data_IF_609893463418
#
_entry.id   IF_609893463418
#
_cell.length_a   1.000
_cell.length_b   1.000
_cell.length_c   1.000
_cell.angle_alpha   90.00
_cell.angle_beta   90.00
_cell.angle_gamma   90.00
#
_symmetry.space_group_name_H-M   'P 1'
#
loop_
_entity.id
_entity.type
_entity.pdbx_description
1 polymer ?
#
# COMPACT_ATOMS: atom_id res chain seq x y z
N UNK A 1 71.62 -17.67 -38.00
CA UNK A 1 71.50 -16.41 -38.88
C UNK A 1 69.88 -15.81 -38.19
N UNK A 2 69.74 -15.46 -37.05
CA UNK A 2 69.79 -13.37 -37.31
C UNK A 2 67.69 -13.93 -37.03
N UNK A 3 67.26 -12.95 -36.06
CA UNK A 3 67.39 -12.55 -34.88
C UNK A 3 65.87 -12.47 -33.95
N UNK A 4 66.62 -12.07 -32.78
CA UNK A 4 65.06 -12.11 -31.91
C UNK A 4 64.62 -10.69 -32.43
N UNK A 5 63.02 -9.90 -32.13
CA UNK A 5 62.56 -9.21 -31.99
C UNK A 5 61.13 -9.40 -30.63
N UNK A 6 61.51 -8.39 -29.76
CA UNK A 6 60.48 -8.26 -28.53
C UNK A 6 59.72 -7.40 -29.02
N UNK A 7 58.66 -7.25 -28.96
CA UNK A 7 57.33 -6.50 -29.32
C UNK A 7 56.70 -6.24 -27.70
N UNK A 8 56.47 -4.80 -27.30
CA UNK A 8 56.31 -4.63 -25.78
C UNK A 8 55.04 -4.58 -25.89
N UNK A 9 54.69 -5.08 -24.29
CA UNK A 9 53.70 -5.33 -23.93
C UNK A 9 52.75 -4.05 -24.05
N UNK A 10 52.12 -3.27 -24.29
CA UNK A 10 51.07 -1.95 -23.98
C UNK A 10 50.01 -2.36 -22.97
N UNK A 11 50.50 -2.50 -21.68
CA UNK A 11 49.37 -2.47 -20.95
C UNK A 11 48.91 -1.31 -20.51
N UNK A 12 48.45 -0.54 -21.02
CA UNK A 12 48.00 1.28 -20.79
C UNK A 12 45.95 0.75 -20.86
N UNK A 13 46.07 1.37 -19.45
CA UNK A 13 44.62 1.42 -19.26
C UNK A 13 43.64 2.86 -20.22
N UNK A 14 42.71 2.28 -21.19
CA UNK A 14 42.05 3.04 -21.95
C UNK A 14 40.89 3.79 -20.70
N UNK A 15 41.25 5.23 -20.41
CA UNK A 15 40.46 6.30 -19.45
C UNK A 15 39.45 6.04 -20.04
N UNK A 16 38.76 5.20 -19.10
CA UNK A 16 36.67 5.37 -19.12
C UNK A 16 36.16 6.67 -18.62
N UNK A 17 35.68 7.31 -19.60
CA UNK A 17 35.49 8.74 -19.17
C UNK A 17 34.72 8.87 -17.91
N UNK A 18 34.49 9.29 -16.86
CA UNK A 18 33.03 9.02 -15.82
C UNK A 18 32.21 10.75 -16.62
N UNK A 19 31.34 9.48 -17.79
CA UNK A 19 30.02 10.20 -17.74
C UNK A 19 29.91 10.86 -16.40
N UNK A 20 29.51 12.10 -16.40
CA UNK A 20 28.86 12.82 -15.54
C UNK A 20 27.61 12.43 -15.64
N UNK A 21 27.05 11.90 -14.23
CA UNK A 21 25.42 11.64 -14.10
C UNK A 21 24.92 13.23 -13.65
N UNK A 22 23.90 13.49 -14.24
CA UNK A 22 23.14 14.42 -14.30
C UNK A 22 22.72 14.40 -12.70
N UNK A 23 22.88 15.84 -12.01
CA UNK A 23 22.26 15.84 -10.78
C UNK A 23 20.48 16.38 -11.00
N UNK A 24 20.25 15.09 -10.67
CA UNK A 24 18.52 15.30 -10.55
C UNK A 24 17.92 14.06 -10.66
N UNK A 25 17.48 13.63 -9.98
CA UNK A 25 16.68 12.41 -9.24
C UNK A 25 17.38 11.22 -8.41
N UNK A 26 17.39 11.67 -7.55
CA UNK A 26 18.31 10.76 -6.33
C UNK A 26 16.58 9.42 -6.09
N UNK A 27 16.34 8.59 -5.93
CA UNK A 27 15.81 7.88 -5.56
C UNK A 27 14.49 7.40 -5.93
N UNK A 28 14.18 5.97 -7.03
CA UNK A 28 13.09 5.27 -6.63
C UNK A 28 13.47 3.71 -7.60
N UNK A 29 14.33 3.06 -6.99
CA UNK A 29 14.59 1.56 -7.44
C UNK A 29 13.23 1.40 -8.23
N UNK A 30 13.93 0.13 -9.14
CA UNK A 30 13.31 -0.53 -10.22
C UNK A 30 12.12 -1.60 -9.24
N UNK A 31 12.53 -1.77 -7.79
CA UNK A 31 11.91 -2.43 -7.22
C UNK A 31 10.01 -2.17 -7.26
N UNK A 32 9.97 -0.69 -6.64
CA UNK A 32 8.77 -0.09 -6.76
C UNK A 32 7.80 -0.59 -8.27
N UNK A 33 8.65 -0.67 -9.23
CA UNK A 33 7.88 -0.85 -10.64
C UNK A 33 6.89 -2.16 -10.72
N UNK A 34 7.47 -3.09 -9.79
CA UNK A 34 6.78 -4.21 -10.49
C UNK A 34 5.81 -4.48 -9.45
N UNK A 35 5.45 -3.92 -8.17
CA UNK A 35 4.38 -3.66 -7.39
C UNK A 35 3.28 -2.59 -8.02
N UNK A 36 3.85 -1.52 -8.50
CA UNK A 36 3.15 -0.39 -8.53
C UNK A 36 2.55 -1.20 -10.26
N UNK A 37 3.04 -2.26 -10.94
CA UNK A 37 1.99 -2.82 -11.59
C UNK A 37 0.97 -3.71 -11.53
N UNK A 38 1.12 -3.83 -9.74
CA UNK A 38 -0.32 -4.90 -9.51
C UNK A 38 -1.47 -3.59 -9.21
N UNK A 39 -1.15 -2.30 -9.42
CA UNK A 39 -2.23 -1.17 -8.57
C UNK A 39 -2.76 -1.38 -7.07
N UNK A 40 -1.08 -1.25 -6.86
CA UNK A 40 -1.21 -0.46 -5.09
C UNK A 40 -1.21 0.66 -5.29
N UNK A 41 -1.53 1.22 -3.91
CA UNK A 41 -2.21 2.47 -3.37
C UNK A 41 -0.39 3.22 -2.86
N UNK A 42 0.23 4.42 -3.54
CA UNK A 42 1.46 4.86 -3.43
C UNK A 42 1.75 4.90 -1.98
N UNK A 43 0.76 4.71 -0.82
CA UNK A 43 0.87 4.77 0.80
C UNK A 43 1.71 3.39 0.52
N UNK A 44 0.87 2.27 0.16
CA UNK A 44 1.53 0.99 0.34
C UNK A 44 2.82 0.45 -0.19
N UNK A 45 3.08 1.55 -1.42
CA UNK A 45 4.40 0.56 -2.49
C UNK A 45 5.39 1.53 -1.27
N UNK A 46 5.43 2.56 -0.70
CA UNK A 46 6.52 3.00 0.44
C UNK A 46 6.71 2.07 1.06
N UNK A 47 5.39 2.04 1.87
CA UNK A 47 5.71 0.98 3.28
C UNK A 47 6.64 -0.84 2.62
N UNK A 48 5.83 -0.95 1.59
CA UNK A 48 7.03 -2.37 0.80
C UNK A 48 8.29 -1.89 0.12
N UNK A 49 8.39 -0.75 0.29
CA UNK A 49 10.11 -0.35 0.12
C UNK A 49 10.78 -0.15 1.31
N UNK A 50 10.37 0.82 2.57
CA UNK A 50 10.39 0.62 3.66
C UNK A 50 11.33 -1.04 4.36
N UNK A 51 9.67 -1.79 4.30
CA UNK A 51 10.66 -2.80 4.58
C UNK A 51 11.43 -4.05 3.79
N UNK A 52 11.95 -3.24 2.79
CA UNK A 52 13.09 -3.61 1.63
C UNK A 52 12.51 -5.01 0.43
N UNK A 53 10.92 -5.19 0.28
CA UNK A 53 10.51 -5.71 -0.62
C UNK A 53 10.89 -4.97 -1.87
N UNK A 54 11.66 -6.22 -2.89
CA UNK A 54 12.32 -5.14 -3.79
C UNK A 54 11.43 -5.89 -5.08
N UNK A 55 10.99 -7.49 -5.20
CA UNK A 55 10.29 -8.39 -6.31
C UNK A 55 9.07 -8.71 -5.23
N UNK A 56 8.02 -9.01 -6.10
CA UNK A 56 7.11 -9.54 -5.56
C UNK A 56 7.31 -11.23 -5.56
N UNK A 57 6.98 -11.85 -4.93
CA UNK A 57 6.52 -13.58 -4.94
C UNK A 57 5.82 -13.64 -5.57
N UNK A 58 5.63 -15.19 -6.52
CA UNK A 58 5.10 -15.45 -7.36
C UNK A 58 3.85 -15.92 -6.85
N UNK A 59 3.67 -15.98 -5.51
CA UNK A 59 2.28 -16.41 -4.74
C UNK A 59 1.68 -14.60 -4.29
N UNK A 60 2.89 -13.96 -4.17
CA UNK A 60 2.13 -12.71 -3.95
C UNK A 60 1.62 -12.19 -5.10
N UNK A 61 2.17 -11.93 -6.52
CA UNK A 61 1.75 -11.40 -7.76
C UNK A 61 0.44 -12.26 -8.31
N UNK A 62 0.44 -13.82 -7.54
CA UNK A 62 -1.11 -14.59 -8.30
C UNK A 62 -1.92 -13.64 -7.25
N UNK A 63 -1.66 -13.75 -6.02
CA UNK A 63 -2.89 -13.54 -4.72
C UNK A 63 -3.02 -11.64 -4.96
N UNK A 64 -2.29 -11.15 -5.30
CA UNK A 64 -2.57 -9.45 -4.98
C UNK A 64 -3.71 -9.33 -6.55
N UNK A 65 -2.71 -9.87 -7.79
CA UNK A 65 -3.91 -9.93 -8.99
C UNK A 65 -4.90 -10.79 -8.90
N UNK A 66 -5.48 -11.04 -8.25
CA UNK A 66 -7.08 -11.83 -8.20
C UNK A 66 -7.26 -10.82 -7.00
N UNK A 67 -6.59 -10.88 -5.98
CA UNK A 67 -7.13 -10.20 -4.60
C UNK A 67 -7.99 -8.60 -4.96
N UNK A 68 -7.12 -8.08 -6.16
CA UNK A 68 -7.62 -6.54 -6.21
C UNK A 68 -8.61 -6.91 -7.65
N UNK A 69 -9.90 -6.27 -7.27
CA UNK A 69 -10.58 -5.94 -8.90
C UNK A 69 -9.56 -5.43 -9.40
N UNK A 70 -9.45 -6.22 -10.58
CA UNK A 70 -9.18 -5.74 -12.17
C UNK A 70 -10.42 -4.67 -11.86
N UNK A 71 -9.96 -3.50 -12.31
CA UNK A 71 -10.81 -2.14 -12.27
C UNK A 71 -10.86 -0.73 -11.03
N UNK A 72 -9.93 -0.82 -10.22
CA UNK A 72 -9.64 0.16 -9.72
C UNK A 72 -8.90 1.03 -10.72
N UNK A 73 -10.03 1.73 -11.75
CA UNK A 73 -9.88 2.77 -12.46
C UNK A 73 -9.86 4.07 -11.40
N UNK A 74 -8.36 4.91 -11.68
CA UNK A 74 -8.57 6.13 -11.34
C UNK A 74 -9.35 7.07 -11.43
N UNK A 75 -10.71 7.13 -11.63
CA UNK A 75 -11.75 7.74 -11.75
C UNK A 75 -12.09 8.06 -10.50
N UNK A 76 -11.94 8.93 -9.68
CA UNK A 76 -12.36 9.52 -8.30
C UNK A 76 -14.07 9.56 -8.53
N UNK A 77 -15.01 9.18 -9.77
CA UNK A 77 -16.00 9.57 -9.82
C UNK A 77 -16.71 8.41 -9.29
N UNK A 78 -16.69 7.51 -9.22
CA UNK A 78 -17.26 5.81 -9.39
C UNK A 78 -17.99 5.20 -8.37
N UNK A 79 -16.80 5.82 -6.84
CA UNK A 79 -17.50 5.91 -5.60
C UNK A 79 -18.75 5.85 -4.69
N UNK A 80 -19.50 6.69 -5.89
CA UNK A 80 -21.12 7.11 -5.69
C UNK A 80 -22.34 5.81 -5.70
N UNK A 81 -21.86 4.76 -6.28
CA UNK A 81 -22.85 4.01 -6.30
C UNK A 81 -22.10 2.54 -5.50
N UNK A 82 -22.54 2.53 -4.06
CA UNK A 82 -23.31 1.45 -3.60
C UNK A 82 -24.38 0.94 -4.27
N UNK A 83 -24.02 0.14 -4.94
CA UNK A 83 -24.86 -0.84 -5.84
C UNK A 83 -24.71 -2.34 -4.81
N UNK A 84 -25.76 -2.62 -4.54
CA UNK A 84 -25.81 -3.94 -3.37
C UNK A 84 -25.19 -5.35 -4.19
N UNK A 85 -24.63 -5.24 -5.72
CA UNK A 85 -24.48 -6.49 -6.15
C UNK A 85 -22.85 -6.02 -7.00
N UNK A 86 -22.01 -5.16 -6.66
CA UNK A 86 -20.60 -5.05 -7.15
C UNK A 86 -19.28 -5.11 -6.30
N UNK A 87 -19.70 -5.97 -5.37
CA UNK A 87 -18.40 -6.49 -4.75
C UNK A 87 -18.83 -8.13 -4.81
N UNK A 88 -18.14 -8.99 -5.95
CA UNK A 88 -18.00 -10.02 -6.21
C UNK A 88 -16.60 -10.59 -5.13
N UNK A 89 -17.06 -10.71 -3.99
CA UNK A 89 -16.19 -10.93 -3.32
C UNK A 89 -15.53 -12.75 -3.63
N UNK A 90 -14.32 -12.29 -4.21
CA UNK A 90 -14.10 -14.01 -4.42
C UNK A 90 -13.17 -14.69 -3.33
N UNK A 91 -13.70 -15.62 -3.02
CA UNK A 91 -13.26 -16.35 -2.11
C UNK A 91 -11.56 -17.13 -2.74
N UNK A 92 -10.65 -16.59 -2.13
CA UNK A 92 -9.16 -17.27 -2.62
C UNK A 92 -8.68 -18.08 -1.73
N UNK A 93 -8.36 -19.15 -2.22
CA UNK A 93 -7.67 -20.67 -1.45
C UNK A 93 -6.06 -20.52 -2.15
N UNK A 94 -5.33 -19.76 -1.36
CA UNK A 94 -3.45 -19.64 -1.28
C UNK A 94 -2.61 -21.18 -0.96
N UNK A 95 -2.29 -22.18 -1.51
CA UNK A 95 -1.29 -23.42 -0.83
C UNK A 95 -0.07 -22.48 -1.24
N UNK A 96 0.90 -21.97 -0.35
CA UNK A 96 2.13 -22.59 -0.97
C UNK A 96 3.13 -22.61 0.91
N UNK A 97 4.14 -23.15 0.81
CA UNK A 97 5.56 -23.41 1.52
C UNK A 97 5.99 -21.94 2.48
N UNK A 98 6.06 -22.17 3.90
CA UNK A 98 6.24 -21.00 4.28
C UNK A 98 7.97 -20.45 3.93
N UNK A 99 7.78 -19.11 4.31
CA UNK A 99 8.82 -18.47 3.64
C UNK A 99 8.28 -18.08 2.40
N UNK A 100 7.51 -18.35 1.86
CA UNK A 100 6.71 -17.63 -0.22
C UNK A 100 6.58 -16.36 0.23
N UNK A 101 6.41 -15.71 0.96
CA UNK A 101 5.62 -14.44 1.44
C UNK A 101 4.43 -14.09 1.83
N UNK A 102 3.54 -15.52 1.93
CA UNK A 102 1.99 -15.39 2.19
C UNK A 102 1.23 -14.36 3.35
N UNK A 103 1.86 -13.75 3.84
CA UNK A 103 1.83 -12.50 4.59
C UNK A 103 1.24 -11.86 3.51
N UNK A 104 1.95 -11.02 3.62
CA UNK A 104 1.92 -9.94 2.43
C UNK A 104 1.23 -10.26 0.86
N UNK A 105 1.09 -11.15 0.75
CA UNK A 105 0.50 -11.70 -0.10
C UNK A 105 -1.59 -11.58 0.09
N UNK A 106 -1.67 -11.71 1.57
CA UNK A 106 -3.04 -11.27 1.58
C UNK A 106 -3.46 -9.69 2.65
N UNK A 107 -2.48 -9.68 2.89
CA UNK A 107 -2.31 -7.97 4.04
C UNK A 107 -2.36 -7.01 3.02
N UNK A 108 -1.23 -7.03 2.40
CA UNK A 108 -1.54 -5.69 0.96
C UNK A 108 -2.75 -5.61 0.36
N UNK A 109 -3.54 -6.77 -0.34
CA UNK A 109 -4.93 -6.12 -0.71
C UNK A 109 -6.14 -5.99 0.31
N UNK A 110 -5.88 -6.66 1.80
CA UNK A 110 -6.67 -6.56 2.63
C UNK A 110 -6.31 -4.37 2.95
N UNK A 111 -5.33 -3.88 3.35
CA UNK A 111 -4.98 -3.10 3.58
C UNK A 111 -5.59 -1.97 2.69
N UNK A 112 -5.03 -2.22 1.24
CA UNK A 112 -5.72 -1.32 0.31
C UNK A 112 -7.42 -1.17 0.34
N UNK A 113 -8.03 -2.17 0.85
CA UNK A 113 -9.76 -2.49 0.70
C UNK A 113 -9.80 -1.49 2.14
N UNK A 114 -9.16 -1.94 2.96
CA UNK A 114 -9.13 -0.72 3.95
C UNK A 114 -9.70 0.76 4.36
N UNK A 115 -7.91 1.07 3.06
CA UNK A 115 -7.75 2.22 2.42
C UNK A 115 -8.64 2.73 2.08
N UNK A 116 -9.61 1.92 1.00
CA UNK A 116 -10.39 2.91 0.06
C UNK A 116 -11.71 2.58 1.09
N UNK A 117 -12.02 2.09 1.84
CA UNK A 117 -13.03 2.09 2.82
C UNK A 117 -12.98 3.42 3.86
N UNK A 118 -11.69 3.50 4.50
CA UNK A 118 -11.55 4.94 5.28
C UNK A 118 -11.65 6.20 4.54
N UNK A 119 -10.98 5.81 3.48
CA UNK A 119 -10.83 7.61 2.32
C UNK A 119 -12.50 7.61 1.90
N UNK A 120 -12.92 6.86 1.41
CA UNK A 120 -15.00 6.95 1.07
C UNK A 120 -15.51 7.36 2.52
N UNK A 121 -15.64 6.58 3.57
CA UNK A 121 -15.85 7.16 4.48
C UNK A 121 -15.71 8.83 5.01
N UNK A 122 -14.08 9.06 5.03
CA UNK A 122 -13.93 10.32 5.22
C UNK A 122 -14.64 11.61 4.11
N UNK A 123 -14.73 11.11 3.52
CA UNK A 123 -14.85 12.00 2.00
C UNK A 123 -16.82 12.32 2.50
N UNK A 124 -17.38 10.94 2.68
CA UNK A 124 -19.02 11.57 3.06
C UNK A 124 -19.15 12.37 3.98
N UNK A 125 -18.17 11.93 5.14
CA UNK A 125 -18.46 12.95 6.00
C UNK A 125 -17.73 14.25 5.77
N UNK A 126 -17.17 14.43 5.71
CA UNK A 126 -16.56 15.71 5.03
C UNK A 126 -17.98 16.33 4.13
N UNK A 127 -18.24 15.30 3.20
CA UNK A 127 -19.54 15.99 2.30
C UNK A 127 -20.54 16.33 3.60
N UNK A 128 -20.91 15.59 4.03
CA UNK A 128 -21.59 15.70 5.13
C UNK A 128 -22.03 16.82 5.99
N UNK A 129 -20.97 17.21 6.60
CA UNK A 129 -20.31 18.43 7.50
C UNK A 129 -20.44 19.91 6.78
N UNK A 130 -20.25 19.27 4.94
CA UNK A 130 -20.17 20.69 4.43
C UNK A 130 -21.50 20.93 3.86
N UNK A 131 -22.58 20.45 3.75
CA UNK A 131 -23.50 20.31 3.48
C UNK A 131 -24.66 20.96 5.12
N UNK A 132 -24.17 20.27 6.19
CA UNK A 132 -24.95 20.93 7.60
C UNK A 132 -24.47 22.23 7.42
N UNK A 133 -22.65 23.10 7.64
CA UNK A 133 -22.78 23.88 7.31
C UNK A 133 -23.42 24.73 6.34
N UNK A 134 -23.75 24.11 4.66
CA UNK A 134 -24.80 25.44 4.43
C UNK A 134 -25.93 25.40 4.63
N UNK A 135 -26.39 24.26 5.43
CA UNK A 135 -28.06 24.61 5.50
C UNK A 135 -27.80 25.42 7.01
N UNK A 136 -26.91 25.24 7.51
CA UNK A 136 -26.73 26.42 8.56
C UNK A 136 -26.62 27.86 8.35
N UNK A 137 -26.03 28.14 7.32
CA UNK A 137 -25.79 29.58 6.81
C UNK A 137 -27.46 30.18 6.33
N UNK A 138 -27.91 29.10 5.26
CA UNK A 138 -29.31 29.56 5.23
C UNK A 138 -30.42 29.95 5.78
N UNK A 139 -30.01 28.89 7.09
CA UNK A 139 -30.97 29.50 8.29
C UNK A 139 -30.65 30.68 9.31
N UNK A 140 -29.28 31.15 8.87
CA UNK A 140 -28.71 32.18 9.49
C UNK A 140 -28.40 31.77 11.08
N UNK A 141 -27.50 30.49 10.97
CA UNK A 141 -26.88 29.89 12.32
C UNK A 141 -25.62 29.96 12.36
N UNK A 142 -25.02 29.93 13.57
CA UNK A 142 -23.27 29.47 13.23
C UNK A 142 -22.95 28.03 13.17
N UNK A 143 -21.83 27.55 12.51
CA UNK A 143 -21.18 26.50 11.81
C UNK A 143 -21.19 25.58 12.94
N UNK A 144 -21.37 23.84 12.55
CA UNK A 144 -21.30 22.78 13.80
C UNK A 144 -19.94 22.87 14.11
N UNK A 145 -19.64 23.16 15.52
CA UNK A 145 -18.51 22.55 15.77
C UNK A 145 -17.92 20.84 15.87
N UNK A 146 -16.76 21.15 15.62
CA UNK A 146 -15.92 19.75 15.59
C UNK A 146 -16.02 19.28 16.73
N UNK A 147 -16.51 18.07 16.92
CA UNK A 147 -16.63 16.95 18.21
C UNK A 147 -15.30 17.01 18.97
N UNK A 148 -15.58 17.26 19.98
CA UNK A 148 -14.36 17.06 20.76
C UNK A 148 -14.22 15.78 21.30
N UNK A 149 -12.47 15.00 21.15
CA UNK A 149 -11.61 14.44 21.94
C UNK A 149 -11.97 13.79 23.05
N UNK A 150 -13.17 12.66 23.01
CA UNK A 150 -13.64 11.83 24.80
C UNK A 150 -12.48 10.95 25.00
N UNK A 151 -12.51 10.90 26.38
CA UNK A 151 -11.10 9.54 26.89
C UNK A 151 -11.89 8.46 26.54
N UNK A 152 -11.32 7.56 25.66
CA UNK A 152 -11.87 6.15 25.60
C UNK A 152 -11.80 5.49 26.98
N UNK A 153 -11.15 5.58 27.96
CA UNK A 153 -11.23 4.72 28.72
C UNK A 153 -12.67 5.06 30.27
N UNK A 154 -13.02 5.90 29.66
CA UNK A 154 -14.63 6.58 30.46
C UNK A 154 -15.47 5.16 29.86
N UNK A 155 -15.97 4.69 31.10
CA UNK A 155 -17.15 3.65 30.43
C UNK A 155 -18.30 4.59 29.86
N UNK A 156 -18.54 5.78 30.21
CA UNK A 156 -19.70 6.46 29.59
C UNK A 156 -19.77 6.81 28.31
N UNK A 157 -18.34 7.03 27.58
CA UNK A 157 -17.68 7.09 26.30
C UNK A 157 -17.14 5.81 25.93
N UNK A 158 -17.48 4.52 25.90
CA UNK A 158 -16.96 3.23 25.84
C UNK A 158 -17.79 3.29 23.97
N UNK A 159 -16.97 2.81 22.97
CA UNK A 159 -17.40 2.14 22.00
C UNK A 159 -17.15 1.16 21.39
N UNK A 160 -17.93 0.23 21.35
CA UNK A 160 -17.62 -1.33 20.70
C UNK A 160 -16.03 -0.53 19.61
N UNK A 161 -15.36 -1.75 19.34
CA UNK A 161 -14.16 -1.34 18.13
C UNK A 161 -14.97 -2.15 16.95
N UNK A 162 -15.18 -1.57 15.86
CA UNK A 162 -15.90 -2.09 14.77
C UNK A 162 -14.85 -2.38 13.84
N UNK A 163 -14.02 -3.88 13.64
CA UNK A 163 -13.23 -3.80 13.19
C UNK A 163 -13.37 -4.45 11.41
N UNK A 164 -12.55 -3.54 10.31
CA UNK A 164 -12.92 -3.62 9.12
C UNK A 164 -12.30 -4.71 8.36
N UNK A 165 -11.08 -5.86 9.42
CA UNK A 165 -11.19 -6.95 9.01
C UNK A 165 -10.41 -8.05 9.92
N UNK A 166 -10.90 -9.30 9.82
CA UNK A 166 -10.00 -10.47 10.91
C UNK A 166 -9.52 -11.24 10.21
N UNK A 167 -7.73 -11.55 10.75
CA UNK A 167 -7.49 -12.35 10.44
C UNK A 167 -7.35 -13.54 11.49
N UNK A 168 -7.71 -14.77 11.16
CA UNK A 168 -7.19 -15.85 12.04
C UNK A 168 -5.93 -16.37 12.02
N UNK A 169 -5.20 -16.43 13.38
CA UNK A 169 -3.80 -17.32 13.29
C UNK A 169 -4.27 -18.65 14.23
N UNK A 170 -3.39 -19.82 14.22
CA UNK A 170 -3.47 -21.16 14.55
C UNK A 170 -2.11 -20.64 15.67
N UNK A 171 -1.26 -19.81 16.14
CA UNK A 171 -0.41 -19.47 17.15
C UNK A 171 -0.34 -18.30 17.28
N UNK A 172 -0.58 -18.29 18.26
CA UNK A 172 0.19 -16.57 19.17
C UNK A 172 1.35 -15.77 18.78
N UNK A 173 2.34 -16.60 18.33
CA UNK A 173 3.68 -16.39 18.07
C UNK A 173 3.67 -15.67 16.73
N UNK A 174 2.50 -16.49 15.98
CA UNK A 174 2.09 -16.49 14.27
C UNK A 174 1.71 -14.50 14.49
N UNK A 175 0.03 -14.91 15.43
CA UNK A 175 -0.30 -13.59 15.24
C UNK A 175 0.15 -12.69 15.57
N UNK A 176 1.08 -12.75 16.40
CA UNK A 176 2.28 -11.43 16.72
C UNK A 176 3.23 -10.69 15.37
N UNK A 177 3.71 -12.36 15.21
CA UNK A 177 4.26 -11.71 13.21
C UNK A 177 3.39 -11.39 12.54
N UNK A 178 1.91 -11.47 12.34
CA UNK A 178 1.29 -10.99 11.31
C UNK A 178 0.77 -9.45 11.60
N UNK A 179 0.72 -9.47 13.20
CA UNK A 179 0.32 -8.05 13.36
C UNK A 179 1.28 -7.15 13.49
N UNK A 180 2.91 -7.96 13.68
CA UNK A 180 3.60 -6.56 13.49
C UNK A 180 3.92 -6.11 11.83
N UNK A 181 4.11 -7.19 11.00
CA UNK A 181 3.70 -6.89 9.43
C UNK A 181 3.15 -5.86 8.86
N UNK A 182 1.64 -6.20 9.23
CA UNK A 182 0.62 -5.14 9.36
C UNK A 182 0.43 -3.29 9.83
N UNK A 183 1.32 -3.77 11.08
CA UNK A 183 1.29 -2.41 11.48
C UNK A 183 2.54 -1.36 11.17
N UNK A 184 3.88 -2.75 10.49
CA UNK A 184 5.08 -1.86 9.11
C UNK A 184 4.41 -1.49 7.78
N UNK A 185 3.39 -2.22 7.91
CA UNK A 185 2.87 -1.82 6.41
C UNK A 185 1.80 -0.64 6.06
N UNK A 186 1.42 -0.06 7.34
CA UNK A 186 0.66 0.93 7.69
C UNK A 186 1.33 2.05 8.13
N UNK A 187 2.77 2.37 8.66
CA UNK A 187 3.31 3.32 9.08
C UNK A 187 4.01 4.59 8.06
#
# INVERSE_FOLDING_TARGET
MTEATFGAGDLSPRPLSPSTPSVGDIQNAPASDAFAQLGLAPELLRAVADLGFTEPTEVQRQAIALALPSEIGTDEASVAAASDDADAAFDLMVSSRTGSGKTAAFLLPLLQRLLAQQQCAEALARAATEQAAADALLRGEASPKKPRRRNPTDPRNFRAAEPGALVLCPTRELAQQVAHDAIALVR
#
